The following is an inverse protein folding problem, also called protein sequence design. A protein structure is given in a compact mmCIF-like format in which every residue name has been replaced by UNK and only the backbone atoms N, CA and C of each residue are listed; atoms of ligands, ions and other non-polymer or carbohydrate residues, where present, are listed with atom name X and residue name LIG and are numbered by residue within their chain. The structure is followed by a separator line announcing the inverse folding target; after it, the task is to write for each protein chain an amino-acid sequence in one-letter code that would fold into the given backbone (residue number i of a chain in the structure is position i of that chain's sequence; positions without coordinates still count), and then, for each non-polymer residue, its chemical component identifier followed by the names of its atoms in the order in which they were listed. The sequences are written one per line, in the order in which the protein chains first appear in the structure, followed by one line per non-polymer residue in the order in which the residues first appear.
data_IF_322374742560
#
_entry.id   IF_322374742560
#
_cell.length_a   1.000
_cell.length_b   1.000
_cell.length_c   1.000
_cell.angle_alpha   90.00
_cell.angle_beta   90.00
_cell.angle_gamma   90.00
#
_symmetry.space_group_name_H-M   'P 1'
#
loop_
_entity.id
_entity.type
_entity.pdbx_description
1 polymer ?
#
# COMPACT_ATOMS: atom_id res chain seq x y z
N UNK A 1 -41.93 -7.05 7.22
CA UNK A 1 -41.00 -5.65 8.11
C UNK A 1 -41.46 -5.96 9.50
N UNK A 2 -43.08 -5.96 9.54
CA UNK A 2 -43.59 -5.78 10.82
C UNK A 2 -43.71 -6.77 11.92
N UNK A 3 -43.91 -8.68 11.44
CA UNK A 3 -43.97 -9.19 11.97
C UNK A 3 -42.25 -9.84 12.84
N UNK A 4 -40.85 -9.14 12.69
CA UNK A 4 -40.03 -9.28 13.19
C UNK A 4 -39.96 -8.37 14.53
N UNK A 5 -40.63 -7.07 14.34
CA UNK A 5 -40.78 -6.25 15.26
C UNK A 5 -41.94 -6.94 16.14
N UNK A 6 -43.04 -7.19 15.56
CA UNK A 6 -44.05 -7.61 16.61
C UNK A 6 -43.49 -8.78 17.81
N UNK A 7 -42.87 -9.98 16.98
CA UNK A 7 -42.20 -10.55 17.85
C UNK A 7 -41.43 -10.19 19.01
N UNK A 8 -40.74 -9.42 18.91
CA UNK A 8 -39.63 -8.79 19.97
C UNK A 8 -40.29 -8.45 20.65
N UNK A 9 -41.27 -7.16 20.27
CA UNK A 9 -41.35 -6.56 21.32
C UNK A 9 -43.03 -7.39 22.42
N UNK A 10 -43.06 -8.54 22.15
CA UNK A 10 -44.08 -9.76 22.62
C UNK A 10 -43.30 -10.53 23.27
N UNK A 11 -42.19 -10.29 22.46
CA UNK A 11 -41.11 -11.67 23.37
C UNK A 11 -39.79 -11.08 23.95
N UNK A 12 -39.83 -9.86 25.50
CA UNK A 12 -39.12 -9.35 25.87
C UNK A 12 -38.08 -10.33 26.72
N UNK A 13 -38.22 -11.57 27.39
CA UNK A 13 -37.23 -12.49 27.31
C UNK A 13 -36.19 -12.68 26.06
N UNK A 14 -36.63 -12.96 25.33
CA UNK A 14 -35.84 -13.07 24.19
C UNK A 14 -35.45 -12.30 23.26
N UNK A 15 -35.54 -11.31 23.60
CA UNK A 15 -35.18 -9.84 23.04
C UNK A 15 -34.17 -9.64 23.81
N UNK A 16 -34.54 -9.79 25.01
CA UNK A 16 -33.13 -9.43 26.22
C UNK A 16 -32.10 -10.12 26.15
N UNK A 17 -32.33 -11.29 25.94
CA UNK A 17 -31.54 -12.50 26.14
C UNK A 17 -30.72 -12.08 25.01
N UNK A 18 -30.86 -11.53 23.51
CA UNK A 18 -30.60 -11.56 22.42
C UNK A 18 -29.47 -10.74 22.75
N UNK A 19 -30.10 -9.28 23.31
CA UNK A 19 -29.05 -8.70 23.75
C UNK A 19 -28.18 -8.92 24.50
N UNK A 20 -28.06 -9.35 25.59
CA UNK A 20 -27.40 -10.02 25.87
C UNK A 20 -26.21 -10.59 25.38
N UNK A 21 -26.86 -11.82 24.74
CA UNK A 21 -25.75 -12.46 24.03
C UNK A 21 -24.88 -11.69 22.74
N UNK A 22 -25.32 -10.13 22.36
CA UNK A 22 -24.78 -9.95 21.27
C UNK A 22 -23.53 -8.79 22.07
N UNK A 23 -23.82 -8.80 23.37
CA UNK A 23 -23.21 -8.14 24.57
C UNK A 23 -22.13 -8.62 25.01
N UNK A 24 -21.88 -9.32 25.09
CA UNK A 24 -20.96 -10.65 25.54
C UNK A 24 -19.74 -11.36 24.43
N UNK A 25 -20.55 -11.46 23.07
CA UNK A 25 -20.09 -11.68 22.12
C UNK A 25 -18.84 -10.68 21.43
N UNK A 26 -19.66 -9.28 21.50
CA UNK A 26 -18.96 -7.99 21.15
C UNK A 26 -17.49 -7.75 22.21
N UNK A 27 -17.89 -8.25 23.47
CA UNK A 27 -17.08 -8.13 24.78
C UNK A 27 -16.19 -8.57 24.38
N UNK A 28 -16.13 -10.10 24.15
CA UNK A 28 -15.09 -11.25 23.69
C UNK A 28 -14.37 -11.13 22.17
N UNK A 29 -15.02 -10.62 21.73
CA UNK A 29 -14.11 -9.18 20.43
C UNK A 29 -13.41 -8.29 20.68
N UNK A 30 -13.58 -7.98 21.36
CA UNK A 30 -12.52 -6.42 21.64
C UNK A 30 -11.10 -7.07 21.49
N UNK A 31 -10.89 -7.94 22.56
CA UNK A 31 -9.30 -7.87 22.65
C UNK A 31 -9.03 -8.58 21.58
N UNK A 32 -9.57 -9.11 20.94
CA UNK A 32 -9.01 -9.82 19.45
C UNK A 32 -9.01 -8.85 18.54
N UNK A 33 -9.14 -7.96 18.49
CA UNK A 33 -8.98 -6.99 17.51
C UNK A 33 -7.52 -6.70 17.31
N UNK A 34 -7.04 -6.78 16.53
CA UNK A 34 -5.21 -6.96 16.08
C UNK A 34 -5.68 -4.96 15.79
N UNK A 35 -4.85 -4.05 16.67
CA UNK A 35 -4.28 -2.99 16.53
C UNK A 35 -3.39 -3.02 16.16
N UNK A 36 -2.82 -2.35 15.01
CA UNK A 36 -1.83 -1.81 14.17
C UNK A 36 -1.12 -1.13 14.69
N UNK A 37 0.07 -0.17 15.08
CA UNK A 37 0.32 1.28 15.28
C UNK A 37 0.31 2.01 14.20
N UNK A 38 1.02 1.00 12.84
CA UNK A 38 1.30 1.32 11.44
C UNK A 38 0.15 0.97 10.81
N UNK A 39 -0.54 0.91 10.03
CA UNK A 39 -1.69 0.17 8.85
C UNK A 39 -0.44 -0.33 7.68
N UNK A 40 -0.67 -1.53 7.27
CA UNK A 40 0.47 -1.96 6.61
C UNK A 40 -0.07 -1.30 5.35
N UNK A 41 0.17 0.12 4.96
CA UNK A 41 0.80 0.48 3.68
C UNK A 41 1.04 -0.06 2.39
N UNK A 42 0.52 -0.45 1.35
CA UNK A 42 1.00 -1.52 0.40
C UNK A 42 1.69 -0.16 -0.47
N UNK A 43 3.07 0.65 0.07
CA UNK A 43 4.16 1.24 -0.03
C UNK A 43 4.36 0.90 -2.37
N UNK A 44 3.95 1.76 -3.00
CA UNK A 44 4.05 1.03 -4.07
C UNK A 44 4.91 2.00 -4.82
N UNK A 45 6.20 2.26 -4.31
CA UNK A 45 7.14 2.46 -4.34
C UNK A 45 8.38 1.75 -4.42
N UNK A 46 9.09 1.95 -5.60
CA UNK A 46 10.24 0.92 -6.09
C UNK A 46 11.36 2.34 -5.98
N UNK A 47 12.45 2.26 -5.39
CA UNK A 47 13.68 2.41 -5.35
C UNK A 47 14.84 1.91 -6.06
N UNK A 48 15.40 2.70 -7.28
CA UNK A 48 17.06 2.59 -7.84
C UNK A 48 17.78 3.52 -7.65
N UNK A 49 19.00 2.85 -7.05
CA UNK A 49 20.29 3.46 -6.92
C UNK A 49 21.56 3.33 -7.54
N UNK A 50 22.01 4.01 -8.30
CA UNK A 50 23.03 3.71 -9.58
C UNK A 50 24.19 4.36 -8.80
N UNK A 51 25.30 4.19 -7.86
CA UNK A 51 26.57 4.91 -7.93
C UNK A 51 27.22 4.64 -9.25
N UNK A 52 27.62 6.01 -9.38
CA UNK A 52 28.77 5.89 -10.97
C UNK A 52 29.61 7.38 -10.59
N UNK A 53 30.64 6.59 -9.86
CA UNK A 53 31.76 8.03 -8.81
C UNK A 53 32.71 8.44 -10.05
N UNK A 54 32.87 9.93 -9.55
CA UNK A 54 33.67 10.55 -10.37
C UNK A 54 33.09 11.70 -11.69
N UNK A 55 31.47 11.29 -11.81
CA UNK A 55 31.17 11.85 -12.51
C UNK A 55 30.33 13.39 -12.11
N UNK A 56 30.28 13.86 -12.65
CA UNK A 56 29.55 15.03 -12.49
C UNK A 56 27.77 15.02 -12.43
N UNK A 57 27.01 15.83 -11.82
CA UNK A 57 25.81 15.48 -11.64
C UNK A 57 25.33 15.90 -13.65
N UNK A 58 25.44 16.44 -13.86
CA UNK A 58 25.36 16.50 -15.43
C UNK A 58 25.06 15.21 -16.33
N UNK A 59 26.91 14.65 -15.83
CA UNK A 59 26.65 13.57 -16.72
C UNK A 59 26.34 12.34 -16.46
N UNK A 60 25.70 12.27 -14.57
CA UNK A 60 24.71 11.19 -14.05
C UNK A 60 23.35 11.59 -14.42
N UNK A 61 22.80 12.64 -14.75
CA UNK A 61 21.51 12.71 -15.44
C UNK A 61 20.96 12.17 -16.68
N UNK A 62 22.33 12.30 -17.66
CA UNK A 62 21.97 12.13 -19.10
C UNK A 62 22.54 10.53 -19.03
N UNK A 63 23.39 10.60 -18.67
CA UNK A 63 24.14 8.93 -18.83
C UNK A 63 23.47 7.82 -17.86
N UNK A 64 22.46 8.37 -16.89
CA UNK A 64 21.96 7.12 -16.38
C UNK A 64 20.84 7.57 -16.18
N UNK A 65 20.06 8.87 -15.14
CA UNK A 65 18.53 9.43 -15.32
C UNK A 65 17.63 9.15 -15.87
N UNK A 66 18.51 9.94 -16.95
CA UNK A 66 16.93 10.17 -18.58
C UNK A 66 17.04 8.46 -19.06
N UNK A 67 18.15 7.92 -18.99
CA UNK A 67 18.11 6.48 -19.82
C UNK A 67 17.21 5.58 -18.95
N UNK A 68 17.25 5.58 -17.76
CA UNK A 68 16.42 4.59 -17.18
C UNK A 68 14.93 5.50 -17.12
N UNK A 69 15.04 6.60 -16.96
CA UNK A 69 13.59 6.99 -17.17
C UNK A 69 12.71 6.66 -18.33
N UNK A 70 13.67 6.38 -19.69
CA UNK A 70 12.96 6.46 -20.50
C UNK A 70 12.68 4.94 -20.51
N UNK A 71 13.81 3.99 -20.21
CA UNK A 71 12.66 2.57 -20.14
C UNK A 71 11.84 2.22 -19.36
N UNK A 72 12.04 2.92 -17.86
CA UNK A 72 10.89 2.18 -17.05
C UNK A 72 9.62 3.47 -17.55
N UNK A 73 9.87 4.08 -18.46
CA UNK A 73 8.22 4.76 -18.61
C UNK A 73 7.71 4.26 -19.64
N UNK A 74 8.26 2.89 -20.58
CA UNK A 74 7.24 2.30 -21.09
C UNK A 74 6.99 1.39 -20.66
N UNK A 75 6.92 1.00 -19.47
CA UNK A 75 6.74 -0.21 -18.33
C UNK A 75 5.13 0.32 -18.16
N UNK A 76 3.82 -1.04 -18.17
CA UNK A 76 2.51 -0.74 -18.01
C UNK A 76 2.63 -1.10 -16.53
N UNK A 77 2.12 -0.24 -15.94
CA UNK A 77 2.22 -0.01 -14.73
C UNK A 77 3.28 0.61 -13.38
N UNK A 78 3.05 1.95 -14.18
CA UNK A 78 4.21 3.16 -13.80
C UNK A 78 3.09 4.32 -13.49
N UNK A 79 3.43 4.96 -12.44
CA UNK A 79 2.21 5.99 -12.13
C UNK A 79 3.28 7.42 -12.31
N UNK A 80 4.50 7.38 -11.89
CA UNK A 80 5.29 8.35 -11.28
C UNK A 80 6.31 7.99 -11.52
N UNK A 81 7.47 8.51 -12.42
CA UNK A 81 8.88 8.37 -12.11
C UNK A 81 9.61 9.52 -11.24
N UNK A 82 10.11 9.92 -10.60
CA UNK A 82 11.13 11.03 -9.61
C UNK A 82 12.47 10.50 -9.81
N UNK A 83 13.56 11.39 -10.22
CA UNK A 83 15.04 11.06 -10.51
C UNK A 83 15.59 12.14 -10.38
N UNK A 84 16.42 12.01 -9.16
CA UNK A 84 17.52 12.70 -8.51
C UNK A 84 19.03 12.71 -8.85
N UNK A 85 19.60 13.02 -9.79
CA UNK A 85 21.05 13.17 -10.12
C UNK A 85 21.78 14.14 -8.93
N UNK A 86 23.24 13.24 -8.70
CA UNK A 86 23.92 13.67 -7.66
C UNK A 86 25.56 13.77 -7.84
N UNK A 87 26.51 14.32 -7.64
CA UNK A 87 27.75 13.86 -7.74
C UNK A 87 27.99 12.86 -7.49
N UNK A 88 28.60 11.85 -8.89
CA UNK A 88 28.25 10.54 -8.20
C UNK A 88 27.73 9.63 -7.98
N UNK A 89 26.45 9.89 -7.67
CA UNK A 89 24.93 8.64 -7.80
C UNK A 89 23.65 9.50 -8.49
N UNK A 90 23.10 8.76 -8.77
CA UNK A 90 21.65 8.38 -9.02
C UNK A 90 20.58 7.76 -8.33
N UNK A 91 20.17 8.45 -7.79
CA UNK A 91 18.91 8.00 -7.12
C UNK A 91 17.20 7.98 -8.15
N UNK A 92 16.62 7.05 -7.96
CA UNK A 92 15.72 7.08 -8.59
C UNK A 92 14.07 6.39 -8.10
N UNK A 93 13.25 6.99 -7.54
CA UNK A 93 11.88 6.54 -7.04
C UNK A 93 10.87 6.63 -8.26
N UNK A 94 10.42 5.16 -8.57
CA UNK A 94 9.19 4.81 -9.33
C UNK A 94 7.99 4.58 -8.38
N UNK A 95 6.82 5.31 -8.55
CA UNK A 95 5.75 4.56 -8.04
C UNK A 95 4.51 4.41 -8.93
N UNK A 96 4.20 2.74 -8.50
CA UNK A 96 3.76 2.18 -8.92
C UNK A 96 1.80 2.07 -8.97
N UNK A 97 1.24 1.70 -10.19
CA UNK A 97 -0.17 1.42 -9.89
C UNK A 97 -0.84 0.91 -8.79
N UNK A 98 -2.02 0.93 -8.07
CA UNK A 98 -2.02 0.26 -6.83
C UNK A 98 -3.04 -0.91 -7.29
N UNK A 99 -2.89 -1.94 -8.59
CA UNK A 99 -3.19 -3.28 -8.77
C UNK A 99 -2.03 -3.82 -9.32
N UNK A 100 -0.71 -3.64 -8.99
CA UNK A 100 0.74 -4.19 -9.87
C UNK A 100 1.38 -4.68 -8.79
N UNK A 101 1.69 -5.98 -8.94
CA UNK A 101 1.93 -6.93 -7.88
C UNK A 101 3.61 -6.27 -7.88
N UNK A 102 4.15 -5.73 -7.01
CA UNK A 102 5.47 -4.95 -6.11
C UNK A 102 6.51 -5.83 -6.83
N UNK A 103 6.15 -7.31 -6.16
CA UNK A 103 7.21 -8.52 -6.55
C UNK A 103 7.51 -9.03 -7.77
N UNK A 104 6.55 -8.89 -8.72
CA UNK A 104 7.35 -9.22 -10.30
C UNK A 104 7.92 -8.02 -10.76
N UNK A 105 7.82 -6.85 -10.44
CA UNK A 105 8.51 -5.96 -11.28
C UNK A 105 9.88 -5.63 -10.40
N UNK A 106 10.45 -5.88 -9.15
CA UNK A 106 11.38 -5.68 -9.05
C UNK A 106 12.80 -7.42 -9.53
N UNK A 107 12.05 -8.30 -10.09
CA UNK A 107 12.85 -9.09 -11.24
C UNK A 107 12.57 -8.27 -12.50
N UNK A 108 12.25 -7.71 -12.92
CA UNK A 108 12.13 -7.22 -14.14
C UNK A 108 12.98 -5.97 -14.03
N UNK A 109 13.37 -5.34 -13.37
CA UNK A 109 14.31 -4.01 -13.28
C UNK A 109 15.74 -4.16 -12.75
N UNK A 110 15.51 -5.65 -12.09
CA UNK A 110 17.28 -6.47 -11.76
C UNK A 110 18.06 -6.66 -13.18
#
# INVERSE_FOLDING_TARGET
MSRVIRWFAVNRVAANLLAAFILVAGFMAVPKIRREVFPEFDSNWVLVQVPYPGAASAEVEEGICVKIEDAVQGLQGVKQVVSTASEGLGVMSVELLPRTNSGRLLDEVK
#
